data_IF_784756294053
#
_entry.id   IF_784756294053
#
_cell.length_a   1.000
_cell.length_b   1.000
_cell.length_c   1.000
_cell.angle_alpha   90.00
_cell.angle_beta   90.00
_cell.angle_gamma   90.00
#
_symmetry.space_group_name_H-M   'P 1'
#
loop_
_entity.id
_entity.type
_entity.pdbx_description
1 polymer ?
#
# COMPACT_ATOMS: atom_id res chain seq x y z
N UNK A 1 -16.21 17.77 -24.78
CA UNK A 1 -17.37 17.62 -23.46
C UNK A 1 -16.44 16.91 -22.48
N UNK A 2 -15.68 17.78 -21.40
CA UNK A 2 -15.42 17.03 -20.38
C UNK A 2 -15.87 16.02 -19.43
N UNK A 3 -15.67 14.79 -19.76
CA UNK A 3 -16.21 13.70 -18.90
C UNK A 3 -16.10 14.06 -17.59
N UNK A 4 -17.45 14.34 -16.89
CA UNK A 4 -17.48 14.69 -15.83
C UNK A 4 -17.27 13.40 -14.63
N UNK A 5 -16.02 14.17 -14.63
CA UNK A 5 -15.07 12.99 -12.98
C UNK A 5 -15.75 13.23 -11.78
N UNK A 6 -16.30 12.16 -11.88
CA UNK A 6 -17.54 11.39 -10.85
C UNK A 6 -16.84 10.06 -9.94
N UNK A 7 -15.71 10.83 -8.88
CA UNK A 7 -15.51 9.84 -8.34
C UNK A 7 -16.23 9.59 -7.04
N UNK A 8 -16.43 8.57 -6.91
CA UNK A 8 -17.37 8.09 -5.85
C UNK A 8 -16.84 7.98 -4.46
N UNK A 9 -17.21 9.04 -3.73
CA UNK A 9 -15.74 8.90 -2.58
C UNK A 9 -15.84 7.48 -1.89
N UNK A 10 -17.11 6.88 -1.91
CA UNK A 10 -17.47 6.12 -0.80
C UNK A 10 -16.66 4.55 -1.51
N UNK A 11 -16.86 4.28 -2.86
CA UNK A 11 -16.31 3.13 -3.26
C UNK A 11 -14.60 3.43 -3.60
N UNK A 12 -14.30 4.80 -3.80
CA UNK A 12 -12.74 4.87 -3.73
C UNK A 12 -12.35 4.65 -2.37
N UNK A 13 -13.19 5.27 -1.14
CA UNK A 13 -12.27 4.35 0.19
C UNK A 13 -12.60 3.02 0.74
N UNK A 14 -13.18 2.24 -0.15
CA UNK A 14 -13.77 1.18 -0.27
C UNK A 14 -12.83 0.10 -0.76
N UNK A 15 -12.39 0.55 -2.09
CA UNK A 15 -11.27 0.27 -3.05
C UNK A 15 -9.90 -0.09 -2.24
N UNK A 16 -9.46 1.29 -1.65
CA UNK A 16 -8.31 1.84 -1.02
C UNK A 16 -8.47 0.74 0.32
N UNK A 17 -9.46 0.69 1.38
CA UNK A 17 -9.50 -0.43 2.27
C UNK A 17 -8.95 -1.48 2.00
N UNK A 18 -9.59 -2.10 0.74
CA UNK A 18 -9.36 -3.73 0.64
C UNK A 18 -8.04 -3.52 0.20
N UNK A 19 -7.00 -2.60 -0.29
CA UNK A 19 -5.85 -2.86 -1.21
C UNK A 19 -4.89 -2.92 0.09
N UNK A 20 -5.23 -1.90 0.80
CA UNK A 20 -4.36 -2.12 2.14
C UNK A 20 -4.38 -3.26 3.08
N UNK A 21 -5.72 -3.86 3.30
CA UNK A 21 -5.73 -5.44 3.63
C UNK A 21 -4.73 -6.20 3.07
N UNK A 22 -4.80 -6.25 1.80
CA UNK A 22 -3.73 -7.02 0.87
C UNK A 22 -2.10 -6.69 1.18
N UNK A 23 -1.96 -5.45 0.86
CA UNK A 23 -0.66 -4.72 1.36
C UNK A 23 -0.08 -5.50 2.97
N UNK A 24 -0.94 -5.44 3.91
CA UNK A 24 -0.57 -5.86 5.40
C UNK A 24 -0.74 -7.26 5.68
N UNK A 25 -1.67 -8.28 4.69
CA UNK A 25 -1.28 -9.78 4.75
C UNK A 25 -0.02 -10.32 3.79
N UNK A 26 0.21 -9.41 3.06
CA UNK A 26 1.56 -9.79 1.75
C UNK A 26 2.97 -9.44 3.12
N UNK A 27 2.84 -8.01 3.72
CA UNK A 27 3.61 -7.66 4.72
C UNK A 27 3.94 -9.03 6.08
N UNK A 28 2.68 -9.75 6.42
CA UNK A 28 2.62 -10.57 7.61
C UNK A 28 3.24 -11.72 6.87
N UNK A 29 3.36 -12.29 5.48
CA UNK A 29 3.30 -12.93 4.88
C UNK A 29 4.65 -13.05 4.42
N UNK A 30 5.28 -12.06 4.18
CA UNK A 30 6.75 -11.98 3.86
C UNK A 30 7.66 -11.94 5.63
N UNK A 31 6.90 -11.56 6.91
CA UNK A 31 7.49 -11.60 7.90
C UNK A 31 8.16 -12.92 8.42
N UNK A 32 6.67 -14.05 8.01
CA UNK A 32 6.73 -15.38 8.76
C UNK A 32 7.50 -15.98 7.50
N UNK A 33 7.70 -15.91 6.23
CA UNK A 33 8.95 -16.17 5.56
C UNK A 33 9.88 -15.90 6.03
N UNK A 34 10.01 -15.02 6.23
CA UNK A 34 11.76 -14.48 6.83
C UNK A 34 11.64 -15.26 7.81
N UNK A 35 11.18 -15.23 8.55
CA UNK A 35 11.47 -15.49 9.99
C UNK A 35 11.53 -17.63 9.80
N UNK A 36 11.49 -17.92 8.64
CA UNK A 36 11.27 -19.40 8.89
C UNK A 36 12.83 -19.84 7.76
N UNK A 37 13.22 -18.63 7.15
CA UNK A 37 14.59 -18.78 6.83
C UNK A 37 15.64 -18.15 7.56
N UNK A 38 15.08 -17.44 8.47
CA UNK A 38 16.12 -16.33 9.24
C UNK A 38 17.16 -18.04 10.22
N UNK A 39 15.44 -18.33 10.69
CA UNK A 39 16.18 -20.14 11.71
C UNK A 39 16.69 -21.21 10.91
N UNK A 40 16.64 -20.82 9.35
CA UNK A 40 17.60 -21.94 9.01
C UNK A 40 19.08 -21.37 7.76
N UNK A 41 19.72 -19.84 8.34
CA UNK A 41 20.25 -18.67 8.22
C UNK A 41 21.71 -19.57 8.80
N UNK A 42 23.00 -20.05 7.67
CA UNK A 42 23.84 -20.22 8.37
C UNK A 42 24.65 -21.47 8.53
N UNK A 43 23.55 -22.31 8.60
CA UNK A 43 24.31 -23.88 8.88
C UNK A 43 24.28 -24.59 7.37
N UNK A 44 24.84 -24.10 6.46
CA UNK A 44 25.22 -24.86 5.52
C UNK A 44 26.09 -25.62 4.96
N UNK A 45 27.29 -25.70 6.22
CA UNK A 45 28.39 -26.54 6.29
C UNK A 45 29.31 -25.62 5.88
N UNK A 46 30.70 -25.68 6.22
CA UNK A 46 32.14 -24.60 6.14
C UNK A 46 32.71 -25.63 4.81
N UNK A 47 31.77 -26.16 4.16
CA UNK A 47 32.67 -27.25 2.76
C UNK A 47 32.55 -26.50 1.84
N UNK A 48 33.30 -26.66 0.88
CA UNK A 48 32.95 -26.05 -0.61
C UNK A 48 31.48 -25.70 -1.40
N UNK A 49 30.68 -26.61 -0.99
CA UNK A 49 29.06 -26.78 -1.59
C UNK A 49 28.32 -25.76 -0.72
N UNK A 50 28.92 -25.29 1.12
CA UNK A 50 27.77 -24.42 1.83
C UNK A 50 28.26 -23.65 1.49
N UNK A 51 29.54 -23.01 1.42
CA UNK A 51 29.78 -21.90 0.84
C UNK A 51 29.42 -21.32 -0.29
N UNK A 52 29.51 -22.33 -1.41
CA UNK A 52 29.22 -21.72 -2.80
C UNK A 52 27.19 -21.94 -2.81
N UNK A 53 26.97 -22.41 -1.77
CA UNK A 53 25.27 -21.88 -1.36
C UNK A 53 25.18 -20.82 -1.04
N UNK A 54 25.47 -20.29 0.03
CA UNK A 54 25.80 -18.99 0.54
C UNK A 54 25.61 -18.06 -0.02
N UNK A 55 27.00 -18.22 -1.00
CA UNK A 55 27.16 -16.96 -1.46
C UNK A 55 26.52 -16.43 -2.99
N UNK A 56 25.15 -17.57 -3.28
CA UNK A 56 24.53 -17.35 -4.23
C UNK A 56 23.44 -17.40 -3.88
N UNK A 57 22.88 -17.76 -2.93
CA UNK A 57 21.52 -17.77 -2.26
C UNK A 57 21.12 -16.31 -1.59
N UNK A 58 22.43 -16.14 -0.21
CA UNK A 58 21.86 -15.20 0.52
C UNK A 58 21.64 -14.14 0.22
N UNK A 59 22.26 -13.27 -0.83
CA UNK A 59 22.27 -11.63 -1.38
C UNK A 59 21.26 -11.84 -2.42
N UNK A 60 20.99 -12.83 -3.42
CA UNK A 60 19.12 -12.80 -4.34
C UNK A 60 18.33 -12.87 -3.15
N UNK A 61 17.94 -13.71 -2.37
CA UNK A 61 17.32 -13.55 -1.30
C UNK A 61 16.98 -12.34 -0.02
N UNK A 62 18.42 -11.68 0.15
CA UNK A 62 18.05 -10.37 0.50
C UNK A 62 17.38 -9.71 -0.21
N UNK A 63 17.56 -9.50 -0.98
CA UNK A 63 17.41 -8.96 -2.60
C UNK A 63 15.30 -8.65 -2.54
N UNK A 64 15.28 -9.76 -2.40
CA UNK A 64 13.74 -10.54 -2.82
C UNK A 64 13.09 -9.88 -1.45
N UNK A 65 13.38 -9.81 -0.10
CA UNK A 65 12.61 -9.92 0.83
C UNK A 65 12.54 -8.01 0.94
N UNK A 66 13.46 -7.59 0.62
CA UNK A 66 13.92 -6.03 0.68
C UNK A 66 12.51 -5.71 -0.59
N UNK A 67 12.48 -6.15 -2.08
CA UNK A 67 11.27 -5.76 -2.90
C UNK A 67 10.19 -5.93 -2.42
N UNK A 68 9.99 -6.72 -1.27
CA UNK A 68 8.32 -7.65 -1.31
C UNK A 68 8.46 -6.23 0.30
N UNK A 69 8.99 -5.89 0.74
CA UNK A 69 8.86 -4.99 2.06
C UNK A 69 8.45 -3.60 1.13
N UNK A 70 9.14 -3.55 -0.01
CA UNK A 70 8.85 -2.15 -0.46
C UNK A 70 7.49 -2.15 -1.43
N UNK A 71 7.30 -3.39 -2.04
CA UNK A 71 5.95 -3.70 -2.80
C UNK A 71 4.41 -3.47 -1.37
N UNK A 72 4.89 -3.84 -0.27
CA UNK A 72 3.39 -3.44 0.69
C UNK A 72 3.77 -2.72 1.24
N UNK A 73 5.03 -2.07 1.38
CA UNK A 73 4.75 -0.44 1.67
C UNK A 73 4.19 0.26 0.93
N UNK A 74 4.61 0.33 -0.46
CA UNK A 74 3.59 1.16 -1.35
C UNK A 74 2.50 0.79 -1.70
N UNK A 75 2.14 -0.46 -1.28
CA UNK A 75 0.39 -0.56 -1.02
C UNK A 75 -0.15 -0.16 -0.16
N UNK A 76 0.31 -0.04 1.27
CA UNK A 76 -0.36 1.24 2.15
C UNK A 76 -0.22 2.75 1.69
N UNK A 77 1.15 3.03 1.07
CA UNK A 77 0.58 4.31 0.67
C UNK A 77 -0.35 4.76 -0.54
N UNK A 78 -0.21 4.19 -1.33
CA UNK A 78 -1.23 3.99 -2.33
C UNK A 78 -2.68 4.35 -1.40
N UNK A 79 -3.17 3.44 -0.60
CA UNK A 79 -4.36 3.60 0.60
C UNK A 79 -4.43 4.53 1.15
N UNK A 80 -3.46 5.63 1.42
CA UNK A 80 -3.52 6.39 2.43
C UNK A 80 -3.00 7.61 1.27
N UNK A 81 -2.68 7.44 -0.16
CA UNK A 81 -2.48 8.45 -1.20
C UNK A 81 -4.38 8.89 -1.63
N UNK A 82 -5.11 7.79 -2.03
CA UNK A 82 -6.44 7.32 -2.42
C UNK A 82 -7.21 8.30 -1.02
N UNK A 83 -7.14 7.43 -0.06
CA UNK A 83 -7.69 8.31 1.22
C UNK A 83 -7.73 9.84 1.47
N UNK A 84 -6.84 10.34 1.09
CA UNK A 84 -6.46 11.96 1.37
C UNK A 84 -6.90 12.80 0.48
N UNK A 85 -7.20 11.87 -1.00
CA UNK A 85 -7.69 12.24 -2.24
C UNK A 85 -8.92 12.77 -1.95
N UNK A 86 -9.88 11.09 -1.86
CA UNK A 86 -11.21 11.46 -1.01
C UNK A 86 -11.64 12.28 -0.15
N UNK A 87 -11.11 12.53 0.71
CA UNK A 87 -11.20 13.36 1.65
C UNK A 87 -10.89 14.72 1.30
N UNK A 88 -10.34 15.63 0.19
CA UNK A 88 -9.78 16.62 -0.18
C UNK A 88 -11.62 17.28 -1.50
N UNK A 89 -12.01 15.89 -2.08
CA UNK A 89 -13.14 15.86 -2.89
C UNK A 89 -13.91 15.93 -1.89
N UNK A 90 -14.21 15.68 -0.78
CA UNK A 90 -15.94 15.38 0.01
C UNK A 90 -15.56 16.94 1.11
N UNK A 91 -14.11 17.60 1.01
CA UNK A 91 -14.09 18.70 2.03
C UNK A 91 -14.43 19.87 0.83
N UNK A 92 -14.18 19.61 -0.38
CA UNK A 92 -14.65 20.82 -2.04
C UNK A 92 -16.06 21.08 -1.97
N UNK A 93 -16.83 19.45 -2.06
CA UNK A 93 -18.12 19.13 -2.34
C UNK A 93 -18.63 20.01 -1.13
N UNK A 94 -18.52 19.99 0.12
CA UNK A 94 -18.90 20.61 1.30
C UNK A 94 -18.69 22.17 1.43
N UNK A 95 -17.81 22.22 0.78
CA UNK A 95 -17.95 23.77 1.02
C UNK A 95 -18.24 24.49 -0.02
N UNK A 96 -18.73 23.87 -1.05
CA UNK A 96 -19.93 24.39 -2.66
C UNK A 96 -20.63 24.59 -2.14
N UNK A 97 -21.46 23.39 -1.83
CA UNK A 97 -23.11 23.48 -1.25
C UNK A 97 -22.80 24.44 -0.13
N UNK A 98 -22.43 24.65 0.87
CA UNK A 98 -22.40 25.50 1.77
C UNK A 98 -22.43 26.86 1.00
N UNK A 99 -21.65 27.13 0.32
CA UNK A 99 -21.57 28.97 -0.97
C UNK A 99 -22.93 28.85 -1.24
N UNK A 100 -23.42 27.43 -1.89
CA UNK A 100 -24.96 27.54 -2.66
C UNK A 100 -25.69 27.97 -2.01
N UNK A 101 -25.98 27.08 -0.81
CA UNK A 101 -27.15 27.46 0.27
C UNK A 101 -26.85 28.81 0.67
N UNK A 102 -25.91 29.55 1.12
CA UNK A 102 -25.54 30.70 1.22
C UNK A 102 -26.05 31.56 0.34
N UNK A 103 -25.98 31.58 -1.09
CA UNK A 103 -26.49 32.63 -2.20
C UNK A 103 -27.78 32.36 -2.59
N UNK A 104 -27.99 31.22 -2.29
CA UNK A 104 -29.54 30.69 -1.86
C UNK A 104 -30.73 31.13 -1.41
N UNK A 105 -29.84 31.61 -0.28
CA UNK A 105 -31.14 32.21 0.77
C UNK A 105 -30.79 33.61 0.64
N UNK A 106 -30.07 34.29 -0.08
CA UNK A 106 -29.80 35.85 -0.03
C UNK A 106 -30.83 36.25 -1.00
N UNK A 107 -31.60 35.92 -1.89
CA UNK A 107 -32.67 35.88 -2.84
C UNK A 107 -34.28 35.73 -2.79
N UNK A 108 -34.40 35.72 -1.30
CA UNK A 108 -35.63 35.13 -0.59
C UNK A 108 -36.64 36.48 -0.02
#
# INVERSE_FOLDING_TARGET
MAETFRLDPEEASAAAARLGALGERLKDSLRALESTLDDRHGCWGQDDIGEAFAKNYVGPAEKTREGAHMAGDGTVQLKDGINKNVSVLRNLDQKSAARIDASSGQNG
#
